data_IF_037160496870
#
_entry.id   IF_037160496870
#
_cell.length_a   1.000
_cell.length_b   1.000
_cell.length_c   1.000
_cell.angle_alpha   90.00
_cell.angle_beta   90.00
_cell.angle_gamma   90.00
#
_symmetry.space_group_name_H-M   'P 1'
#
loop_
_entity.id
_entity.type
_entity.pdbx_description
1 polymer ?
#
# COMPACT_ATOMS: atom_id res chain seq x y z
N UNK A 1 -19.34 6.39 6.72
CA UNK A 1 -19.14 6.25 5.06
C UNK A 1 -18.57 4.62 4.74
N UNK A 2 -19.77 3.80 4.19
CA UNK A 2 -18.91 2.15 3.86
C UNK A 2 -18.20 2.23 2.98
N UNK A 3 -17.73 1.06 3.38
CA UNK A 3 -16.24 0.81 2.28
C UNK A 3 -16.69 0.94 0.40
N UNK A 4 -17.98 1.20 0.23
CA UNK A 4 -18.44 0.94 -1.14
C UNK A 4 -18.70 2.33 -1.59
N UNK A 5 -19.12 3.14 -0.71
CA UNK A 5 -19.21 4.93 -0.77
C UNK A 5 -17.60 5.22 -0.50
N UNK A 6 -16.65 4.71 0.04
CA UNK A 6 -15.12 5.05 0.41
C UNK A 6 -14.82 4.82 -1.29
N UNK A 7 -14.40 3.55 -1.64
CA UNK A 7 -13.77 3.22 -2.84
C UNK A 7 -14.42 3.65 -3.64
N UNK A 8 -15.52 4.16 -4.10
CA UNK A 8 -16.22 4.89 -5.27
C UNK A 8 -15.73 6.59 -5.03
N UNK A 9 -15.42 7.10 -4.00
CA UNK A 9 -14.66 8.53 -3.82
C UNK A 9 -13.31 7.93 -4.43
N UNK A 10 -12.71 7.29 -3.72
CA UNK A 10 -11.05 7.20 -3.67
C UNK A 10 -10.77 6.94 -5.58
N UNK A 11 -11.75 5.97 -6.52
CA UNK A 11 -11.40 5.85 -7.39
C UNK A 11 -11.94 7.41 -8.12
N UNK A 12 -12.61 8.16 -7.59
CA UNK A 12 -12.82 9.10 -8.32
C UNK A 12 -11.66 10.26 -8.15
N UNK A 13 -11.31 10.45 -6.77
CA UNK A 13 -10.06 10.90 -7.03
C UNK A 13 -9.04 10.55 -7.09
N UNK A 14 -8.70 9.21 -7.30
CA UNK A 14 -7.52 9.00 -8.19
C UNK A 14 -7.46 9.29 -9.79
N UNK A 15 -8.88 9.44 -10.19
CA UNK A 15 -9.01 9.86 -11.50
C UNK A 15 -8.55 11.48 -11.71
N UNK A 16 -8.72 12.47 -10.90
CA UNK A 16 -8.41 13.82 -10.60
C UNK A 16 -7.13 14.41 -10.08
N UNK A 17 -6.31 13.69 -9.54
CA UNK A 17 -5.21 13.85 -9.03
C UNK A 17 -4.24 13.80 -10.12
N UNK A 18 -3.45 14.57 -10.33
CA UNK A 18 -2.19 14.43 -11.49
C UNK A 18 -1.16 13.64 -11.09
N UNK A 19 -0.75 13.23 -12.32
CA UNK A 19 0.52 11.60 -12.23
C UNK A 19 1.69 12.32 -11.34
N UNK A 20 2.13 13.52 -10.69
CA UNK A 20 3.36 13.65 -9.81
C UNK A 20 2.30 13.92 -8.16
N UNK A 21 0.54 14.17 -8.55
CA UNK A 21 -0.17 13.94 -6.89
C UNK A 21 -0.07 12.43 -6.62
N UNK A 22 -0.51 11.88 -7.72
CA UNK A 22 -0.33 9.80 -7.55
C UNK A 22 0.77 9.53 -6.97
N UNK A 23 2.02 9.86 -7.83
CA UNK A 23 3.46 9.43 -6.78
C UNK A 23 3.93 10.00 -5.55
N UNK A 24 3.83 11.47 -5.68
CA UNK A 24 4.04 12.29 -4.37
C UNK A 24 3.24 11.37 -3.46
N UNK A 25 2.03 11.25 -3.08
CA UNK A 25 1.06 10.45 -2.14
C UNK A 25 1.33 9.33 -2.15
N UNK A 26 1.23 8.44 -3.43
CA UNK A 26 1.83 6.87 -2.67
C UNK A 26 2.98 6.53 -2.36
N UNK A 27 3.81 7.08 -2.74
CA UNK A 27 5.31 7.69 -2.21
C UNK A 27 5.28 7.09 -0.86
N UNK A 28 4.52 8.50 -0.40
CA UNK A 28 4.28 8.80 1.15
C UNK A 28 3.74 7.37 2.03
N UNK A 29 2.71 6.95 1.29
CA UNK A 29 2.40 6.05 2.08
C UNK A 29 2.82 4.56 1.79
N UNK A 30 4.14 4.39 0.91
CA UNK A 30 4.89 2.83 0.59
C UNK A 30 6.06 3.34 1.79
N UNK A 31 6.31 4.63 1.99
CA UNK A 31 7.37 4.96 2.75
C UNK A 31 6.32 4.92 4.65
N UNK A 32 5.35 5.04 4.62
CA UNK A 32 5.01 4.53 6.16
C UNK A 32 4.71 3.06 6.41
N UNK A 33 4.45 2.50 5.06
CA UNK A 33 4.40 0.26 5.38
C UNK A 33 5.37 -0.03 5.57
N UNK A 34 6.76 0.43 4.74
CA UNK A 34 7.69 -0.03 4.89
C UNK A 34 8.18 -0.23 5.98
N UNK A 35 8.19 0.06 7.42
CA UNK A 35 8.19 -0.16 8.85
C UNK A 35 7.58 -1.87 8.85
N UNK A 36 6.44 -2.09 8.44
CA UNK A 36 5.70 -3.23 8.65
C UNK A 36 6.60 -4.43 8.25
N UNK A 37 7.12 -4.73 6.41
CA UNK A 37 7.52 -5.43 5.74
C UNK A 37 9.05 -5.54 6.89
N UNK A 38 9.80 -4.64 6.71
CA UNK A 38 11.27 -4.42 7.44
C UNK A 38 11.03 -5.69 8.83
N UNK A 39 10.03 -5.58 9.72
CA UNK A 39 9.74 -5.97 11.04
C UNK A 39 9.82 -7.11 10.59
N UNK A 40 8.24 -7.43 10.05
CA UNK A 40 8.50 -9.34 9.24
C UNK A 40 9.43 -9.70 9.01
N UNK A 41 10.45 -9.26 7.85
CA UNK A 41 11.74 -9.85 6.78
C UNK A 41 12.89 -10.13 8.04
N UNK A 42 12.72 -9.35 9.54
CA UNK A 42 13.87 -9.76 10.65
C UNK A 42 13.25 -10.82 11.06
N UNK A 43 11.64 -10.87 11.40
CA UNK A 43 10.96 -11.92 12.78
C UNK A 43 10.78 -13.18 11.71
N UNK A 44 10.52 -13.38 10.56
CA UNK A 44 10.49 -14.22 10.02
C UNK A 44 11.78 -14.77 9.30
N UNK A 45 12.98 -14.15 9.04
CA UNK A 45 14.15 -14.42 8.20
C UNK A 45 13.99 -14.63 7.50
N UNK A 46 13.25 -13.91 6.78
CA UNK A 46 12.39 -14.24 4.67
C UNK A 46 12.71 -12.70 4.62
N UNK A 47 12.97 -12.71 2.93
CA UNK A 47 12.19 -11.69 2.39
C UNK A 47 13.98 -10.81 2.01
N UNK A 48 13.43 -9.92 1.86
CA UNK A 48 14.65 -8.33 1.68
C UNK A 48 14.48 -7.22 1.71
N UNK A 49 14.71 -6.35 2.37
CA UNK A 49 13.85 -4.79 3.01
C UNK A 49 14.29 -3.99 1.82
N UNK A 50 15.87 -4.34 1.14
CA UNK A 50 16.26 -3.47 0.35
C UNK A 50 15.77 -2.89 -0.68
N UNK A 51 15.15 -4.52 -1.06
CA UNK A 51 14.18 -4.26 -2.89
C UNK A 51 13.41 -3.42 -2.57
N UNK A 52 12.19 -3.08 -1.36
CA UNK A 52 11.33 -2.36 -1.53
C UNK A 52 11.83 -0.62 -1.24
N UNK A 53 13.15 -0.85 -0.46
CA UNK A 53 13.54 0.90 -0.13
C UNK A 53 14.34 1.24 -1.22
N UNK A 54 14.94 0.14 -2.01
CA UNK A 54 15.30 0.74 -3.61
C UNK A 54 14.28 0.90 -4.29
N UNK A 55 13.29 0.48 -4.31
CA UNK A 55 12.49 0.57 -5.95
C UNK A 55 11.67 1.96 -5.17
N UNK A 56 11.01 2.25 -3.77
CA UNK A 56 10.39 3.67 -3.15
C UNK A 56 12.16 4.76 -3.83
N UNK A 57 12.86 4.26 -3.62
CA UNK A 57 14.05 5.49 -4.13
C UNK A 57 14.19 6.04 -5.63
N UNK A 58 13.83 4.43 -5.98
CA UNK A 58 13.72 4.74 -7.66
C UNK A 58 12.75 5.22 -8.58
N UNK A 59 11.63 5.55 -7.56
CA UNK A 59 10.35 6.50 -8.13
C UNK A 59 10.80 7.63 -7.19
N UNK A 60 11.27 7.96 -6.40
CA UNK A 60 11.71 9.42 -5.57
C UNK A 60 12.91 9.73 -6.80
N UNK A 61 13.47 8.98 -7.62
CA UNK A 61 14.21 9.82 -8.56
C UNK A 61 13.96 10.57 -9.54
N UNK A 62 12.35 10.17 -9.60
CA UNK A 62 11.95 10.43 -11.29
C UNK A 62 12.52 9.57 -12.19
N UNK A 63 12.98 8.74 -12.10
CA UNK A 63 13.50 8.03 -13.09
C UNK A 63 12.63 7.55 -13.87
N UNK A 64 12.26 6.69 -15.18
CA UNK A 64 11.21 6.43 -15.86
C UNK A 64 11.44 4.98 -16.99
N UNK A 65 12.99 4.80 -16.16
CA UNK A 65 13.44 3.43 -16.68
C UNK A 65 12.43 1.96 -16.98
N UNK A 66 11.91 1.48 -17.93
CA UNK A 66 10.39 0.66 -17.92
C UNK A 66 11.41 -0.63 -17.67
N UNK A 67 11.94 -0.82 -18.36
CA UNK A 67 13.13 -1.81 -17.99
C UNK A 67 13.68 -1.92 -16.57
N UNK A 68 14.19 -1.31 -16.14
CA UNK A 68 14.47 -1.34 -13.88
C UNK A 68 13.30 -1.59 -13.54
N UNK A 69 12.30 -0.70 -13.98
CA UNK A 69 10.84 -1.10 -13.40
C UNK A 69 10.62 -2.82 -13.73
N UNK A 70 10.81 -3.25 -14.27
CA UNK A 70 10.09 -4.51 -14.51
C UNK A 70 11.25 -5.38 -13.28
N UNK A 71 12.34 -5.31 -13.72
CA UNK A 71 13.34 -5.63 -12.83
C UNK A 71 13.18 -5.12 -11.42
N UNK A 72 12.52 -4.15 -11.17
CA UNK A 72 11.83 -3.95 -9.06
C UNK A 72 10.47 -4.70 -9.54
N UNK A 73 9.91 -5.20 -10.20
CA UNK A 73 8.44 -5.91 -10.55
C UNK A 73 8.85 -7.31 -9.92
N UNK A 74 9.89 -7.57 -10.43
CA UNK A 74 10.67 -9.11 -10.61
C UNK A 74 10.75 -9.71 -9.14
N UNK A 75 11.75 -8.88 -8.68
CA UNK A 75 12.26 -8.40 -7.23
C UNK A 75 11.51 -8.83 -6.09
N UNK A 76 10.44 -7.52 -6.44
CA UNK A 76 9.42 -7.70 -5.58
C UNK A 76 8.35 -9.00 -5.07
N UNK A 77 8.08 -10.00 -6.41
CA UNK A 77 7.50 -11.12 -6.11
C UNK A 77 7.99 -11.83 -5.33
N UNK A 78 9.79 -11.88 -5.80
CA UNK A 78 11.01 -13.08 -4.93
C UNK A 78 10.85 -12.67 -3.12
N UNK A 79 10.45 -11.54 -2.75
CA UNK A 79 10.60 -10.93 -1.25
C UNK A 79 8.84 -10.95 -0.71
N UNK A 80 7.88 -10.62 -1.92
CA UNK A 80 6.74 -10.79 -1.27
C UNK A 80 6.56 -11.88 -0.41
N UNK A 81 5.44 -12.29 0.95
CA UNK A 81 5.21 -13.08 1.15
C UNK A 81 4.10 -13.90 1.25
N UNK A 82 4.06 -15.10 0.71
CA UNK A 82 2.68 -15.97 0.92
C UNK A 82 1.84 -15.80 1.69
N UNK A 83 0.56 -15.52 1.53
CA UNK A 83 -0.68 -15.25 3.26
C UNK A 83 -0.94 -16.69 3.64
N UNK A 84 -0.61 -17.51 2.42
CA UNK A 84 -0.49 -19.17 2.92
C UNK A 84 0.61 -19.60 3.77
N UNK A 85 1.83 -19.47 3.58
CA UNK A 85 3.11 -19.86 4.03
C UNK A 85 3.35 -18.57 5.35
N UNK A 86 2.77 -17.84 5.58
CA UNK A 86 3.18 -16.77 6.37
C UNK A 86 1.67 -16.13 7.23
N UNK A 87 1.17 -16.54 8.36
CA UNK A 87 0.20 -15.82 8.89
C UNK A 87 0.15 -15.01 9.46
N UNK A 88 1.01 -14.30 9.67
CA UNK A 88 1.67 -13.06 10.39
C UNK A 88 1.98 -12.04 9.33
N UNK A 89 2.09 -12.47 7.74
CA UNK A 89 2.61 -11.65 6.66
C UNK A 89 2.19 -10.60 6.23
N UNK A 90 0.02 -10.16 6.93
CA UNK A 90 -0.34 -9.66 6.37
C UNK A 90 0.10 -7.99 6.13
N UNK A 91 0.45 -7.38 7.32
CA UNK A 91 1.27 -6.15 6.99
C UNK A 91 2.31 -5.93 5.95
N UNK A 92 3.24 -7.16 6.04
CA UNK A 92 4.59 -7.20 4.91
C UNK A 92 3.56 -7.34 3.41
N UNK A 93 2.67 -7.63 3.14
CA UNK A 93 1.96 -8.32 2.10
C UNK A 93 1.31 -7.11 1.84
N UNK A 94 0.94 -6.00 2.70
CA UNK A 94 0.20 -4.59 2.07
C UNK A 94 1.34 -4.12 1.86
N UNK A 95 2.56 -3.95 2.30
CA UNK A 95 3.61 -2.89 2.19
C UNK A 95 4.29 -3.58 0.77
N UNK A 96 4.79 -4.58 0.47
CA UNK A 96 4.71 -5.01 -0.79
C UNK A 96 3.85 -4.66 -2.17
N UNK A 97 2.60 -5.03 -1.70
CA UNK A 97 1.34 -4.41 -2.72
C UNK A 97 1.35 -3.46 -2.86
N UNK A 98 1.31 -2.49 -2.04
CA UNK A 98 1.62 -0.67 -2.17
C UNK A 98 2.66 -0.36 -3.55
N UNK A 99 4.13 -1.26 -2.81
CA UNK A 99 5.23 -0.69 -3.51
C UNK A 99 5.39 -1.02 -4.51
N UNK A 100 4.56 -2.27 -5.60
CA UNK A 100 4.42 -2.76 -6.69
C UNK A 100 3.52 -2.33 -7.47
N UNK A 101 2.30 -2.00 -6.64
CA UNK A 101 1.26 -0.67 -7.63
C UNK A 101 1.70 0.72 -7.77
N UNK A 102 2.60 1.81 -6.77
CA UNK A 102 3.65 2.68 -6.77
C UNK A 102 4.18 2.48 -8.43
N UNK A 103 5.41 1.01 -8.35
CA UNK A 103 6.31 1.33 -9.63
C UNK A 103 4.98 1.04 -10.75
N UNK A 104 4.16 0.21 -10.56
CA UNK A 104 3.57 -0.37 -11.70
C UNK A 104 2.42 1.18 -12.34
N UNK A 105 2.29 2.35 -11.22
CA UNK A 105 1.61 3.33 -11.71
C UNK A 105 2.69 4.47 -12.31
N UNK A 106 3.84 4.04 -12.43
CA UNK A 106 5.17 4.91 -12.54
C UNK A 106 5.13 4.09 -14.19
N UNK A 107 5.35 2.64 -14.43
CA UNK A 107 4.91 1.98 -15.64
C UNK A 107 4.06 2.96 -16.80
N UNK A 108 2.72 2.72 -15.97
CA UNK A 108 1.66 3.15 -16.34
C UNK A 108 1.10 4.04 -16.12
N UNK A 109 1.37 5.47 -16.28
CA UNK A 109 1.29 6.91 -16.02
C UNK A 109 -0.23 7.17 -15.72
N UNK A 110 -1.26 6.94 -17.17
CA UNK A 110 -2.55 7.43 -17.42
C UNK A 110 -3.87 6.04 -16.61
N UNK A 111 -2.78 4.87 -15.72
CA UNK A 111 -4.01 4.25 -15.33
C UNK A 111 -4.05 4.82 -13.55
N UNK A 112 -4.85 5.65 -13.54
CA UNK A 112 -5.01 6.09 -11.72
C UNK A 112 -5.53 4.52 -11.00
N UNK A 113 -5.85 3.55 -11.43
CA UNK A 113 -5.84 2.21 -10.82
C UNK A 113 -4.61 1.65 -9.97
N UNK A 114 -3.72 1.75 -10.06
CA UNK A 114 -2.55 1.90 -9.44
C UNK A 114 -2.74 1.96 -8.02
N UNK A 115 -2.96 3.67 -8.57
CA UNK A 115 -2.80 4.64 -7.50
C UNK A 115 -4.08 4.08 -5.93
N UNK A 116 -4.82 3.65 -6.49
CA UNK A 116 -6.08 2.96 -5.62
C UNK A 116 -5.61 1.76 -4.86
N UNK A 117 -5.20 1.11 -5.58
CA UNK A 117 -4.06 -0.43 -5.05
C UNK A 117 -3.05 0.49 -3.80
N UNK A 118 -2.63 1.08 -4.14
CA UNK A 118 -1.53 1.17 -2.91
C UNK A 118 -2.38 2.19 -1.73
N UNK A 119 -3.64 2.80 -2.33
CA UNK A 119 -4.32 3.97 -1.66
C UNK A 119 -5.47 2.83 -0.28
N UNK A 120 -5.57 1.30 -1.00
CA UNK A 120 -6.37 0.33 -0.44
C UNK A 120 -5.42 -0.93 0.44
N UNK A 121 -3.84 -0.76 0.18
CA UNK A 121 -2.87 -1.01 1.02
C UNK A 121 -2.80 -0.82 2.10
N UNK A 122 -2.77 1.22 2.21
CA UNK A 122 -2.41 1.30 3.64
C UNK A 122 -4.02 1.22 4.14
N UNK A 123 -4.68 1.32 3.81
CA UNK A 123 -6.29 1.09 4.47
C UNK A 123 -6.87 0.08 4.98
N UNK A 124 -6.35 -1.12 4.48
CA UNK A 124 -6.16 -2.71 5.01
C UNK A 124 -5.31 -2.81 5.80
N UNK A 125 -4.16 -2.18 5.83
CA UNK A 125 -3.21 -1.98 6.91
C UNK A 125 -3.69 -1.58 8.06
N UNK A 126 -4.45 -0.35 8.36
CA UNK A 126 -5.36 0.61 9.38
C UNK A 126 -6.07 -0.62 9.71
N UNK A 127 -6.87 -1.08 8.93
CA UNK A 127 -7.93 -2.60 8.97
C UNK A 127 -7.74 -3.28 9.83
N UNK A 128 -6.64 -4.05 9.68
CA UNK A 128 -5.96 -5.06 10.11
C UNK A 128 -5.87 -4.66 11.80
N UNK A 129 -4.69 -3.19 11.46
CA UNK A 129 -4.34 -2.61 13.09
C UNK A 129 -5.40 -2.93 13.87
N UNK A 130 -6.50 -1.97 13.20
CA UNK A 130 -7.69 -1.87 14.30
C UNK A 130 -8.10 -3.44 14.79
N UNK A 131 -8.00 -4.78 14.27
CA UNK A 131 -8.58 -6.01 14.46
C UNK A 131 -7.73 -6.29 15.44
N UNK A 132 -6.34 -6.66 15.06
CA UNK A 132 -5.22 -6.74 16.04
C UNK A 132 -5.32 -6.00 17.26
N UNK A 133 -5.00 -4.99 17.76
CA UNK A 133 -5.77 -4.36 18.90
C UNK A 133 -6.78 -4.20 19.53
N UNK A 134 -8.05 -4.68 18.90
CA UNK A 134 -9.25 -5.26 19.58
C UNK A 134 -9.26 -6.24 20.86
N UNK A 135 -10.05 -6.22 22.01
CA UNK A 135 -9.88 -7.18 22.67
C UNK A 135 -10.89 -8.39 21.87
N UNK A 136 -11.93 -8.17 21.42
CA UNK A 136 -12.29 -8.65 20.26
C UNK A 136 -12.71 -8.75 19.19
N UNK A 137 -12.94 -9.81 18.00
CA UNK A 137 -13.28 -9.32 16.55
C UNK A 137 -14.63 -8.12 16.52
N UNK A 138 -13.92 -7.10 15.79
CA UNK A 138 -15.18 -5.65 15.60
C UNK A 138 -15.77 -6.70 14.08
N UNK A 139 -17.38 -6.26 14.47
CA UNK A 139 -17.64 -6.47 12.84
C UNK A 139 -17.68 -5.10 11.91
N UNK A 140 -17.83 -5.40 10.82
CA UNK A 140 -17.81 -4.31 9.60
C UNK A 140 -18.37 -3.14 10.10
N UNK A 141 -19.48 -3.39 10.76
CA UNK A 141 -20.39 -1.71 10.76
C UNK A 141 -19.38 -0.77 12.56
N UNK A 142 -18.97 -1.62 13.22
CA UNK A 142 -17.96 -1.32 14.01
C UNK A 142 -16.91 -0.63 13.76
N UNK A 143 -16.16 -1.11 12.68
CA UNK A 143 -15.01 -1.15 12.44
C UNK A 143 -15.41 0.33 11.38
N UNK A 144 -16.31 0.53 10.54
CA UNK A 144 -17.05 1.59 10.01
C UNK A 144 -17.12 2.77 10.66
N UNK A 145 -17.28 2.37 11.87
CA UNK A 145 -17.09 3.77 12.80
C UNK A 145 -16.25 4.20 13.78
N UNK A 146 -14.96 3.15 13.20
CA UNK A 146 -13.66 3.21 14.52
C UNK A 146 -12.87 4.73 13.50
N UNK A 147 -12.69 5.09 15.11
CA UNK A 147 -11.66 6.90 14.70
C UNK A 147 -10.62 6.51 14.09
N UNK A 148 -9.62 5.25 13.62
CA UNK A 148 -8.61 5.26 12.96
C UNK A 148 -9.06 5.37 11.46
N UNK A 149 -9.86 4.42 10.99
CA UNK A 149 -10.55 4.15 10.04
C UNK A 149 -11.37 5.51 9.19
N UNK A 150 -11.86 6.01 10.02
CA UNK A 150 -12.57 7.20 9.53
C UNK A 150 -11.14 8.23 9.09
N UNK A 151 -9.86 8.53 10.07
CA UNK A 151 -9.17 8.94 9.76
C UNK A 151 -8.42 8.39 8.57
N UNK A 152 -8.14 7.23 7.88
CA UNK A 152 -7.30 6.82 7.11
C UNK A 152 -8.05 7.20 5.48
N UNK A 153 -9.66 7.41 5.67
CA UNK A 153 -10.56 7.83 4.41
C UNK A 153 -10.00 9.02 4.21
N UNK A 154 -10.18 9.77 5.51
CA UNK A 154 -10.04 11.38 5.00
C UNK A 154 -8.64 11.67 4.63
N UNK A 155 -7.39 11.41 5.01
CA UNK A 155 -6.53 11.13 4.37
C UNK A 155 -6.50 10.49 3.23
N UNK A 156 -6.74 9.79 3.04
CA UNK A 156 -7.00 9.38 0.96
C UNK A 156 -7.66 10.11 0.43
N UNK A 157 -8.68 10.75 0.94
CA UNK A 157 -9.79 11.58 0.35
C UNK A 157 -9.41 12.91 0.61
N UNK A 158 -8.12 13.12 1.04
CA UNK A 158 -7.84 15.11 1.04
C UNK A 158 -7.17 15.41 -0.19
N UNK A 159 -7.64 16.95 -0.44
CA UNK A 159 -6.88 17.72 -1.55
C UNK A 159 -5.39 18.32 -1.53
#
# INVERSE_FOLDING_TARGET
MNFIDFEKKLNQRAAQLSYEERIAQGTNICKGLFPYYKEFANEASFGNPDVLLDSIRFVESGEQDVDQIYEFLDNLEEVCPDAEEYEEGEYALNACGAVNALLLQVAEPDEPEHFVEVALSYYETIEATIQDDAEEDMSDEELEMHPMLAEARRFLLAS
#
